data_IF_030007518923
#
_entry.id   IF_030007518923
#
_cell.length_a   1.000
_cell.length_b   1.000
_cell.length_c   1.000
_cell.angle_alpha   90.00
_cell.angle_beta   90.00
_cell.angle_gamma   90.00
#
_symmetry.space_group_name_H-M   'P 1'
#
loop_
_entity.id
_entity.type
_entity.pdbx_description
1 polymer ?
#
# COMPACT_ATOMS: atom_id res chain seq x y z
N UNK A 1 9.20 -1.18 -3.41
CA UNK A 1 7.59 -1.01 -3.17
C UNK A 1 7.84 -0.93 -1.57
N UNK A 2 7.70 -0.01 -0.81
CA UNK A 2 7.03 -0.80 1.28
C UNK A 2 6.53 0.75 0.88
N UNK A 3 4.96 0.16 1.16
CA UNK A 3 4.05 1.23 1.87
C UNK A 3 3.76 0.52 2.91
N UNK A 4 4.37 1.12 4.45
CA UNK A 4 3.93 0.58 5.73
C UNK A 4 3.27 1.75 6.00
N UNK A 5 2.10 1.32 6.84
CA UNK A 5 0.99 1.97 7.85
C UNK A 5 1.56 1.37 9.00
N UNK A 6 2.08 1.77 9.78
CA UNK A 6 2.66 1.65 11.16
C UNK A 6 2.42 2.86 12.41
N UNK A 7 1.86 2.15 12.67
CA UNK A 7 0.84 1.92 14.34
C UNK A 7 0.90 0.97 15.10
N UNK A 8 2.34 1.39 16.33
CA UNK A 8 2.64 0.24 17.08
C UNK A 8 1.93 0.32 18.40
N UNK A 9 1.46 -0.82 18.83
CA UNK A 9 1.07 -0.93 20.14
C UNK A 9 -0.16 -1.62 20.13
N UNK A 10 -0.15 -2.68 20.98
CA UNK A 10 -0.36 -4.28 21.07
C UNK A 10 -1.77 -4.62 20.23
N UNK A 11 -0.83 -6.08 20.01
CA UNK A 11 -1.06 -6.86 19.08
C UNK A 11 -2.89 -7.59 19.14
N UNK A 12 -3.68 -6.91 18.73
CA UNK A 12 -5.37 -7.32 18.33
C UNK A 12 -5.85 -6.59 16.77
N UNK A 13 -5.52 -7.60 16.04
CA UNK A 13 -6.01 -7.20 14.99
C UNK A 13 -5.22 -6.27 13.58
N UNK A 14 -4.41 -5.79 13.30
CA UNK A 14 -3.74 -5.27 12.45
C UNK A 14 -3.80 -6.33 11.49
N UNK A 15 -4.88 -5.69 10.15
CA UNK A 15 -4.50 -6.01 9.24
C UNK A 15 -3.41 -5.70 8.28
N UNK A 16 -2.41 -6.56 7.20
CA UNK A 16 -1.40 -6.20 6.76
C UNK A 16 -0.80 -5.22 6.24
N UNK A 17 -0.15 -4.50 6.50
CA UNK A 17 -0.24 -2.89 6.20
C UNK A 17 0.97 -2.95 5.22
N UNK A 18 1.69 -4.06 4.64
CA UNK A 18 3.23 -4.04 3.96
C UNK A 18 2.73 -5.18 2.72
N UNK A 19 3.59 -4.77 1.48
CA UNK A 19 3.55 -6.13 0.85
C UNK A 19 4.84 -6.13 -0.24
N UNK A 20 6.11 -6.15 0.61
CA UNK A 20 6.97 -6.54 0.04
C UNK A 20 7.01 -7.18 -1.30
N UNK A 21 6.22 -8.40 -1.11
CA UNK A 21 6.27 -9.64 -2.13
C UNK A 21 5.66 -8.83 -3.87
N UNK A 22 5.21 -7.52 -3.67
CA UNK A 22 4.54 -7.46 -4.47
C UNK A 22 5.15 -6.39 -5.75
N UNK A 23 6.93 -6.36 -5.24
CA UNK A 23 7.62 -5.70 -6.34
C UNK A 23 7.73 -6.47 -7.17
N UNK A 24 7.83 -5.50 -8.35
CA UNK A 24 7.24 -5.83 -10.01
C UNK A 24 6.03 -6.76 -10.35
N UNK A 25 5.51 -6.64 -9.55
CA UNK A 25 3.73 -7.52 -10.06
C UNK A 25 3.29 -5.88 -10.72
N UNK A 26 2.36 -6.49 -11.46
CA UNK A 26 1.57 -5.67 -12.29
C UNK A 26 0.67 -4.68 -11.66
N UNK A 27 0.58 -3.38 -11.52
CA UNK A 27 -0.10 -2.46 -10.61
C UNK A 27 -1.64 -3.03 -10.04
N UNK A 28 -1.99 -3.26 -11.49
CA UNK A 28 -3.93 -3.71 -11.15
C UNK A 28 -3.78 -4.98 -10.29
N UNK A 29 -2.98 -6.05 -10.18
CA UNK A 29 -3.40 -7.12 -9.51
C UNK A 29 -2.97 -6.96 -8.21
N UNK A 30 -1.67 -6.07 -8.12
CA UNK A 30 -1.10 -6.18 -6.86
C UNK A 30 -2.08 -4.51 -5.78
N UNK A 31 -3.18 -4.49 -6.89
CA UNK A 31 -4.35 -3.44 -6.06
C UNK A 31 -5.42 -4.54 -5.61
N UNK A 32 -5.40 -5.48 -6.21
CA UNK A 32 -6.25 -6.53 -5.70
C UNK A 32 -6.02 -7.12 -4.91
N UNK A 33 -4.50 -7.79 -4.98
CA UNK A 33 -4.26 -8.49 -3.55
C UNK A 33 -4.07 -7.69 -2.30
N UNK A 34 -3.75 -6.56 -2.45
CA UNK A 34 -4.33 -5.15 -0.98
C UNK A 34 -5.34 -5.38 -0.56
N UNK A 35 -6.33 -5.17 -1.72
CA UNK A 35 -7.42 -4.91 -0.95
C UNK A 35 -8.29 -6.19 -0.33
N UNK A 36 -7.94 -7.32 -1.29
CA UNK A 36 -7.96 -8.31 -0.37
C UNK A 36 -7.67 -8.97 1.05
N UNK A 37 -6.55 -9.00 0.69
CA UNK A 37 -5.68 -8.79 1.99
C UNK A 37 -5.77 -8.00 3.41
N UNK A 38 -6.03 -6.81 3.29
CA UNK A 38 -6.51 -6.09 4.11
C UNK A 38 -7.61 -5.04 3.49
N UNK A 39 -8.81 -5.50 3.73
CA UNK A 39 -10.20 -4.46 3.63
C UNK A 39 -10.61 -3.33 4.09
N UNK A 40 -9.83 -2.74 4.67
CA UNK A 40 -9.42 -1.65 5.47
C UNK A 40 -9.14 -0.55 5.00
N UNK A 41 -7.99 -1.10 3.73
CA UNK A 41 -7.96 -0.18 2.73
C UNK A 41 -9.15 0.32 1.52
N UNK A 42 -9.51 1.59 2.03
CA UNK A 42 -10.46 2.06 1.20
C UNK A 42 -9.97 2.44 -0.67
N UNK A 43 -8.66 2.75 -0.07
CA UNK A 43 -7.95 3.26 -1.26
C UNK A 43 -6.82 2.91 -1.90
N UNK A 44 -6.74 2.54 -3.10
CA UNK A 44 -5.14 2.01 -3.93
C UNK A 44 -4.97 3.54 -4.66
N UNK A 45 -3.36 3.80 -4.56
CA UNK A 45 -3.27 4.93 -5.50
C UNK A 45 -2.18 4.41 -6.40
N UNK A 46 -2.36 4.85 -7.90
CA UNK A 46 -0.54 3.98 -8.64
C UNK A 46 -0.08 5.41 -8.83
N UNK A 47 0.89 5.71 -8.34
CA UNK A 47 2.39 6.76 -8.31
C UNK A 47 3.11 6.43 -9.42
N UNK A 48 3.57 6.59 -9.95
CA UNK A 48 4.34 6.98 -10.91
C UNK A 48 5.75 7.35 -9.95
N UNK A 49 6.96 6.64 -9.99
CA UNK A 49 8.20 6.81 -9.14
C UNK A 49 8.68 8.45 -9.32
N UNK A 50 9.17 9.09 -8.37
CA UNK A 50 9.66 10.36 -8.64
C UNK A 50 8.57 11.67 -8.43
N UNK A 51 7.09 11.04 -8.37
CA UNK A 51 5.94 11.69 -8.03
C UNK A 51 6.04 12.52 -6.55
N UNK A 52 5.66 13.65 -6.39
CA UNK A 52 5.45 14.21 -4.98
C UNK A 52 3.76 13.48 -4.49
N UNK A 53 3.79 12.89 -3.48
CA UNK A 53 2.50 12.70 -3.03
C UNK A 53 2.25 13.39 -1.91
N UNK A 54 1.14 13.34 -1.33
CA UNK A 54 0.46 14.05 0.31
C UNK A 54 1.45 13.48 1.33
N UNK A 55 1.86 13.83 2.60
CA UNK A 55 2.42 13.55 3.53
C UNK A 55 1.43 13.07 4.59
N UNK A 56 0.52 13.16 4.66
CA UNK A 56 -1.10 12.65 5.33
C UNK A 56 -0.82 11.34 5.56
N UNK A 57 -0.65 11.01 7.04
CA UNK A 57 -0.87 9.42 7.32
C UNK A 57 -2.20 9.14 7.66
N UNK A 58 -2.88 8.01 6.92
CA UNK A 58 -3.66 7.48 6.27
C UNK A 58 -3.56 5.92 6.25
N UNK A 59 -3.97 5.23 7.14
CA UNK A 59 -4.32 4.08 7.05
C UNK A 59 -5.24 3.39 6.37
N UNK A 60 -5.98 3.93 5.73
CA UNK A 60 -7.21 3.68 4.70
C UNK A 60 -6.46 4.05 2.96
N UNK A 61 -5.47 4.32 3.19
CA UNK A 61 -5.23 4.28 1.52
C UNK A 61 -3.41 3.41 1.65
N UNK A 62 -3.38 3.22 0.04
CA UNK A 62 -2.15 2.62 -0.24
C UNK A 62 -1.89 2.86 -1.52
N UNK A 63 -0.41 3.82 -1.75
CA UNK A 63 0.55 4.14 -2.41
C UNK A 63 1.08 2.83 -3.04
N UNK A 64 0.89 3.01 -4.50
CA UNK A 64 1.48 1.43 -5.26
C UNK A 64 2.28 2.25 -6.43
N UNK A 65 3.68 2.15 -5.95
CA UNK A 65 4.70 2.76 -6.61
C UNK A 65 5.25 1.64 -8.04
N UNK A 66 5.02 2.51 -9.13
CA UNK A 66 5.12 1.73 -10.45
C UNK A 66 6.46 2.54 -11.04
N UNK A 67 7.62 1.84 -11.38
CA UNK A 67 8.27 2.33 -12.05
C UNK A 67 8.21 3.36 -13.13
N UNK A 68 9.05 3.84 -13.92
CA UNK A 68 8.92 4.54 -15.06
C UNK A 68 8.62 3.96 -16.80
N UNK A 69 9.48 2.70 -16.30
CA UNK A 69 9.17 1.67 -17.81
C UNK A 69 8.10 0.88 -18.28
#
# INVERSE_FOLDING_TARGET
MAASCTDDILTLGIGKSSWPELVGVNREAAAAIIVRENPKVIGTVIVKEGMVVTMDFRSDRVWIWVDKN
#
